data_IF_906181345016
#
_entry.id   IF_906181345016
#
_cell.length_a   1.000
_cell.length_b   1.000
_cell.length_c   1.000
_cell.angle_alpha   90.00
_cell.angle_beta   90.00
_cell.angle_gamma   90.00
#
_symmetry.space_group_name_H-M   'P 1'
#
loop_
_entity.id
_entity.type
_entity.pdbx_description
1 polymer ?
#
# COMPACT_ATOMS: atom_id res chain seq x y z
N UNK A 1 -2.29 9.51 -27.81
CA UNK A 1 -0.94 9.83 -27.36
C UNK A 1 -0.75 10.69 -26.95
N UNK A 2 0.19 10.98 -25.64
CA UNK A 2 0.87 12.06 -25.09
C UNK A 2 2.12 12.20 -25.71
N UNK A 3 2.24 13.54 -25.77
CA UNK A 3 3.25 14.07 -26.89
C UNK A 3 4.59 14.84 -26.27
N UNK A 4 4.40 14.42 -24.74
CA UNK A 4 5.28 14.79 -23.95
C UNK A 4 6.04 14.01 -23.23
N UNK A 5 7.56 14.24 -22.32
CA UNK A 5 7.82 13.26 -21.68
C UNK A 5 8.17 13.84 -20.26
N UNK A 6 7.63 12.24 -19.64
CA UNK A 6 6.54 12.29 -17.93
C UNK A 6 7.88 12.36 -17.16
N UNK A 7 7.79 13.30 -16.16
CA UNK A 7 9.06 12.93 -14.98
C UNK A 7 7.86 12.79 -13.69
N UNK A 8 8.39 12.16 -13.00
CA UNK A 8 7.45 12.00 -11.71
C UNK A 8 8.07 13.21 -10.92
N UNK A 9 7.72 13.62 -10.01
CA UNK A 9 8.24 14.62 -8.58
C UNK A 9 9.40 13.90 -7.70
N UNK A 10 10.42 14.48 -7.46
CA UNK A 10 11.45 14.18 -7.49
C UNK A 10 11.04 13.85 -5.34
N UNK A 11 11.22 12.39 -5.18
CA UNK A 11 10.76 11.86 -3.98
C UNK A 11 11.37 12.80 -2.85
N UNK A 12 10.66 13.07 -1.87
CA UNK A 12 10.99 13.38 -0.29
C UNK A 12 10.53 12.58 0.47
N UNK A 13 11.29 12.38 1.58
CA UNK A 13 11.25 11.58 3.12
C UNK A 13 9.86 12.39 3.54
N UNK A 14 8.83 11.49 4.21
CA UNK A 14 7.98 11.89 4.54
C UNK A 14 8.38 12.51 5.79
N UNK A 15 7.52 14.12 6.23
CA UNK A 15 7.98 14.35 7.30
C UNK A 15 7.48 13.85 9.03
N UNK A 16 7.85 13.35 9.83
CA UNK A 16 7.79 12.58 10.51
C UNK A 16 6.82 13.64 11.80
N UNK A 17 5.63 13.02 12.59
CA UNK A 17 4.60 13.99 12.92
C UNK A 17 5.11 13.41 14.69
N UNK A 18 5.15 14.79 15.33
CA UNK A 18 5.77 14.74 16.66
C UNK A 18 4.55 14.47 17.72
N UNK A 19 3.72 13.97 17.58
CA UNK A 19 2.58 13.86 18.69
C UNK A 19 2.78 14.25 19.49
N UNK A 20 3.13 15.91 19.69
CA UNK A 20 3.37 16.97 21.28
C UNK A 20 2.08 17.07 21.97
N UNK A 21 1.73 17.22 23.18
CA UNK A 21 0.67 17.48 24.04
C UNK A 21 0.04 18.69 23.47
N UNK A 22 -1.28 18.74 22.73
CA UNK A 22 -2.15 19.53 22.75
C UNK A 22 -1.94 20.15 20.36
N UNK A 23 -1.27 18.94 20.34
CA UNK A 23 -1.00 18.81 18.92
C UNK A 23 -2.85 18.20 17.96
N UNK A 24 -2.88 19.01 17.25
CA UNK A 24 -3.94 18.50 16.20
C UNK A 24 -4.18 17.12 16.01
N UNK A 25 -2.36 16.78 15.51
CA UNK A 25 -2.51 14.95 14.77
C UNK A 25 -2.33 14.13 15.71
N UNK A 26 -2.22 14.69 17.24
CA UNK A 26 -2.32 13.80 18.69
C UNK A 26 -3.75 13.54 18.52
N UNK A 27 -4.47 14.75 18.67
CA UNK A 27 -6.08 14.90 19.26
C UNK A 27 -6.61 14.02 18.27
N UNK A 28 -6.62 13.98 16.78
CA UNK A 28 -7.24 13.10 15.81
C UNK A 28 -6.53 11.60 15.51
N UNK A 29 -5.43 11.57 15.97
CA UNK A 29 -4.62 10.18 16.50
C UNK A 29 -5.22 9.06 17.79
N UNK A 30 -6.01 9.68 18.98
CA UNK A 30 -6.30 9.09 19.91
C UNK A 30 -7.65 9.29 19.90
N UNK A 31 -8.54 10.17 18.98
CA UNK A 31 -9.97 9.82 18.81
C UNK A 31 -10.18 8.82 17.71
N UNK A 32 -8.97 8.63 17.11
CA UNK A 32 -9.06 7.69 15.49
C UNK A 32 -8.94 6.27 16.74
N UNK A 33 -7.76 5.90 17.23
CA UNK A 33 -7.47 5.29 18.46
C UNK A 33 -8.41 4.55 19.07
N UNK A 34 -9.41 5.24 20.20
CA UNK A 34 -10.49 5.54 20.47
C UNK A 34 -11.57 4.64 20.07
N UNK A 35 -11.33 5.15 19.06
CA UNK A 35 -12.81 4.77 18.29
C UNK A 35 -12.78 3.22 17.71
N UNK A 36 -11.66 2.89 17.10
CA UNK A 36 -11.46 1.68 16.58
C UNK A 36 -10.91 0.30 17.27
N UNK A 37 -10.86 0.80 18.74
CA UNK A 37 -10.17 0.13 20.01
C UNK A 37 -11.28 -0.21 20.22
N UNK A 38 -12.65 0.18 20.33
CA UNK A 38 -14.11 -0.05 20.65
C UNK A 38 -14.72 -0.82 19.77
N UNK A 39 -14.75 -0.04 18.53
CA UNK A 39 -15.62 -0.81 17.20
C UNK A 39 -14.81 -2.62 17.24
N UNK A 40 -15.92 -3.03 16.84
CA UNK A 40 -15.93 -4.31 16.31
C UNK A 40 -15.65 -4.71 14.55
N UNK A 41 -14.36 -5.43 14.06
CA UNK A 41 -14.82 -5.47 12.62
C UNK A 41 -14.60 -7.04 12.20
N UNK A 42 -15.09 -7.24 10.62
CA UNK A 42 -14.65 -8.25 10.20
C UNK A 42 -14.13 -7.77 9.18
N UNK A 43 -12.53 -8.54 9.00
CA UNK A 43 -11.95 -8.39 8.01
C UNK A 43 -12.22 -9.40 7.06
N UNK A 44 -12.84 -9.29 5.67
CA UNK A 44 -13.14 -9.96 4.79
C UNK A 44 -11.49 -10.33 3.25
N UNK A 45 -11.30 -11.20 2.85
CA UNK A 45 -10.48 -11.62 1.80
C UNK A 45 -10.70 -10.55 0.66
N UNK A 46 -10.25 -9.87 -0.01
CA UNK A 46 -10.33 -9.16 -0.84
C UNK A 46 -9.84 -9.68 -2.31
N UNK A 47 -10.52 -9.93 -3.19
CA UNK A 47 -10.17 -10.88 -4.25
C UNK A 47 -10.72 -10.37 -5.50
N UNK A 48 -10.82 -9.72 -6.65
CA UNK A 48 -11.19 -9.55 -7.49
C UNK A 48 -11.77 -7.94 -7.65
N UNK A 49 -11.50 -7.23 -6.26
CA UNK A 49 -12.11 -5.94 -6.16
C UNK A 49 -13.32 -6.13 -5.36
N UNK A 50 -13.47 -7.49 -5.11
CA UNK A 50 -14.58 -8.21 -4.13
C UNK A 50 -14.35 -8.44 -2.63
N UNK A 51 -15.40 -8.20 -1.32
CA UNK A 51 -15.14 -9.04 -0.20
C UNK A 51 -15.68 -9.97 -0.49
N UNK A 52 -15.17 -10.96 0.02
CA UNK A 52 -15.61 -12.42 0.36
C UNK A 52 -15.12 -12.80 2.14
N UNK A 53 -16.34 -13.27 2.50
CA UNK A 53 -16.60 -14.04 3.85
C UNK A 53 -16.68 -15.25 3.80
N UNK A 54 -15.85 -15.54 4.88
CA UNK A 54 -15.52 -17.70 4.90
C UNK A 54 -16.15 -18.11 6.00
N UNK A 55 -16.44 -19.31 6.00
CA UNK A 55 -17.17 -19.72 7.24
C UNK A 55 -15.92 -19.95 8.16
N UNK A 56 -14.61 -19.92 7.75
CA UNK A 56 -12.99 -20.01 8.12
C UNK A 56 -12.92 -18.55 8.76
N UNK A 57 -13.27 -18.60 9.92
CA UNK A 57 -12.26 -17.06 10.68
C UNK A 57 -11.94 -17.14 12.24
N UNK A 58 -10.47 -16.50 12.06
CA UNK A 58 -9.78 -16.12 13.87
C UNK A 58 -10.37 -14.86 13.86
N UNK A 59 -10.41 -14.98 15.08
CA UNK A 59 -10.50 -13.43 16.32
C UNK A 59 -8.85 -12.86 16.20
N UNK A 60 -9.35 -11.41 16.02
CA UNK A 60 -7.89 -10.79 16.27
C UNK A 60 -8.50 -10.00 18.10
N UNK A 61 -7.29 -9.70 18.73
CA UNK A 61 -6.89 -9.46 19.84
C UNK A 61 -5.91 -8.38 19.67
N UNK A 62 -5.59 -7.68 20.27
CA UNK A 62 -4.14 -6.65 20.62
C UNK A 62 -3.45 -7.63 21.45
N UNK A 63 -2.29 -7.57 21.00
CA UNK A 63 -1.00 -7.85 21.38
C UNK A 63 -0.82 -7.86 23.03
N UNK A 64 -1.26 -6.48 23.10
CA UNK A 64 -1.10 -5.65 24.56
C UNK A 64 -2.56 -6.34 25.30
N UNK A 65 -3.75 -6.58 25.15
CA UNK A 65 -4.44 -7.09 25.84
C UNK A 65 -5.39 -8.31 24.88
N UNK A 66 -5.15 -9.41 25.29
CA UNK A 66 -5.78 -10.75 24.57
C UNK A 66 -7.22 -10.84 24.97
N UNK A 67 -7.38 -9.93 26.30
CA UNK A 67 -8.85 -10.48 26.19
C UNK A 67 -9.80 -9.88 25.67
N UNK A 68 -9.63 -8.54 24.68
CA UNK A 68 -10.15 -7.94 23.81
C UNK A 68 -10.45 -8.39 22.65
N UNK A 69 -11.40 -8.30 22.56
CA UNK A 69 -11.90 -8.58 21.19
C UNK A 69 -12.07 -8.01 20.51
N UNK A 70 -11.20 -7.45 19.33
CA UNK A 70 -11.82 -6.05 18.37
C UNK A 70 -12.01 -6.49 16.86
N UNK A 71 -12.52 -8.10 16.75
CA UNK A 71 -12.89 -8.67 15.41
C UNK A 71 -12.92 -10.20 14.84
N UNK A 72 -12.87 -10.06 14.11
CA UNK A 72 -12.11 -11.36 13.19
C UNK A 72 -11.84 -11.24 12.05
N UNK A 73 -10.52 -12.06 11.49
CA UNK A 73 -10.74 -12.20 10.01
C UNK A 73 -11.03 -13.35 9.20
N UNK A 74 -11.11 -13.18 8.47
CA UNK A 74 -11.53 -14.33 7.13
C UNK A 74 -10.10 -15.24 6.82
N UNK A 75 -10.40 -16.50 6.74
CA UNK A 75 -8.89 -17.24 6.13
C UNK A 75 -9.44 -17.83 4.93
N UNK A 76 -8.45 -17.97 3.79
CA UNK A 76 -8.60 -18.30 2.65
C UNK A 76 -8.32 -19.87 2.60
N UNK A 77 -9.26 -20.52 1.96
CA UNK A 77 -8.74 -21.67 1.54
C UNK A 77 -8.24 -22.15 0.33
N UNK A 78 -8.59 -23.31 -0.19
CA UNK A 78 -7.87 -23.82 -1.64
C UNK A 78 -9.00 -22.71 -2.79
N UNK A 79 -9.83 -22.81 -2.90
CA UNK A 79 -10.67 -22.40 -3.53
C UNK A 79 -10.67 -20.60 -4.11
N UNK A 80 -10.48 -19.93 -2.56
CA UNK A 80 -9.97 -18.43 -2.53
C UNK A 80 -8.81 -18.39 -3.18
N UNK A 81 -7.92 -19.14 -3.13
CA UNK A 81 -6.35 -19.00 -3.20
C UNK A 81 -6.58 -19.15 -4.69
N UNK A 82 -7.00 -19.88 -5.49
CA UNK A 82 -7.26 -20.45 -6.98
C UNK A 82 -8.05 -19.55 -7.37
N UNK A 83 -9.07 -18.80 -6.99
CA UNK A 83 -9.61 -17.38 -7.28
C UNK A 83 -9.04 -16.34 -7.08
N UNK A 84 -8.21 -16.27 -6.21
CA UNK A 84 -7.25 -15.09 -6.08
C UNK A 84 -5.67 -15.10 -7.46
N UNK A 85 -5.32 -16.10 -7.85
CA UNK A 85 -4.45 -15.97 -8.99
C UNK A 85 -5.17 -16.15 -10.07
N UNK A 86 -6.40 -16.67 -10.43
CA UNK A 86 -6.95 -16.00 -11.86
C UNK A 86 -7.54 -14.69 -11.62
N UNK A 87 -7.61 -14.18 -10.72
CA UNK A 87 -8.15 -12.81 -10.69
C UNK A 87 -6.85 -11.89 -10.73
N UNK A 88 -5.66 -12.07 -10.52
CA UNK A 88 -4.33 -11.69 -10.82
C UNK A 88 -4.12 -11.83 -11.97
N UNK A 89 -3.99 -12.92 -12.94
CA UNK A 89 -3.93 -13.55 -14.06
C UNK A 89 -4.89 -12.82 -15.26
N UNK A 90 -5.98 -12.76 -14.97
CA UNK A 90 -7.30 -11.79 -15.42
C UNK A 90 -6.65 -10.53 -15.15
N UNK A 91 -6.00 -9.46 -14.75
CA UNK A 91 -5.71 -8.50 -14.42
C UNK A 91 -4.54 -8.26 -15.30
N UNK A 92 -2.99 -8.73 -15.60
CA UNK A 92 -2.74 -8.69 -16.00
C UNK A 92 -2.04 -7.99 -17.39
N UNK A 93 -2.75 -8.64 -18.33
CA UNK A 93 -3.20 -7.79 -19.58
C UNK A 93 -3.35 -6.29 -19.47
N UNK A 94 -4.63 -5.80 -19.11
CA UNK A 94 -4.68 -4.70 -18.72
C UNK A 94 -3.71 -4.19 -18.24
N UNK A 95 -2.97 -4.55 -16.96
CA UNK A 95 -1.91 -3.96 -15.82
C UNK A 95 -1.00 -3.35 -16.70
N UNK A 96 -0.34 -4.49 -17.65
CA UNK A 96 0.56 -4.55 -18.10
C UNK A 96 0.88 -3.65 -19.34
N UNK A 97 -0.11 -4.02 -20.20
CA UNK A 97 -0.59 -2.29 -21.30
C UNK A 97 -0.60 -0.97 -21.16
N UNK A 98 -1.26 -0.74 -19.47
CA UNK A 98 -1.19 0.56 -18.43
C UNK A 98 -0.42 1.58 -19.63
N UNK A 99 -0.23 2.59 -19.67
CA UNK A 99 1.02 3.56 -19.77
C UNK A 99 2.06 3.30 -18.15
N UNK A 100 3.50 3.69 -18.31
CA UNK A 100 3.73 3.20 -17.06
C UNK A 100 3.51 4.72 -16.29
N UNK A 101 3.55 5.56 -16.25
CA UNK A 101 3.20 7.06 -15.99
C UNK A 101 2.05 7.32 -15.15
N UNK A 102 0.62 6.44 -15.67
CA UNK A 102 -0.65 6.07 -15.01
C UNK A 102 -0.39 4.90 -14.10
N UNK A 103 0.35 4.18 -14.11
CA UNK A 103 0.79 3.04 -13.07
C UNK A 103 1.39 3.52 -11.71
N UNK A 104 2.34 4.43 -12.51
CA UNK A 104 2.90 5.67 -11.12
C UNK A 104 2.24 6.36 -10.37
N UNK A 105 1.15 6.92 -11.18
CA UNK A 105 -0.14 7.77 -10.71
C UNK A 105 -1.02 7.16 -9.44
N UNK A 106 -1.25 6.70 -9.85
CA UNK A 106 -1.88 5.28 -8.29
C UNK A 106 -1.30 5.46 -7.12
N UNK A 107 0.30 4.90 -7.34
CA UNK A 107 1.33 4.96 -5.84
C UNK A 107 1.34 6.31 -5.89
N UNK A 108 1.36 7.45 -6.27
CA UNK A 108 1.18 8.53 -5.83
C UNK A 108 0.26 9.16 -5.12
N UNK A 109 -1.10 9.15 -5.61
CA UNK A 109 -2.33 9.06 -4.94
C UNK A 109 -2.24 8.40 -3.93
N UNK A 110 -1.86 7.17 -3.73
CA UNK A 110 -1.97 5.95 -2.32
C UNK A 110 -0.92 7.09 -1.19
N UNK A 111 0.16 7.46 -1.59
CA UNK A 111 0.88 7.87 -0.79
C UNK A 111 0.47 9.77 -0.35
N UNK A 112 -0.08 10.32 -0.95
CA UNK A 112 -1.07 11.47 -0.65
C UNK A 112 -2.41 11.07 0.23
N UNK A 113 -3.29 10.11 0.04
CA UNK A 113 -4.11 9.49 0.78
C UNK A 113 -3.75 9.43 2.16
N UNK A 114 -2.06 8.28 2.30
CA UNK A 114 -1.74 8.03 3.34
C UNK A 114 -1.17 9.30 4.46
N UNK A 115 -0.66 10.14 3.38
CA UNK A 115 0.10 11.53 4.26
C UNK A 115 -1.12 12.36 5.05
N UNK A 116 -2.10 12.00 4.31
CA UNK A 116 -3.55 12.83 4.90
C UNK A 116 -4.63 12.17 5.69
N UNK A 117 -5.65 12.07 4.66
CA UNK A 117 -6.99 11.31 5.43
C UNK A 117 -6.47 10.06 6.11
N UNK A 118 -5.86 9.18 5.25
CA UNK A 118 -5.66 7.89 6.48
C UNK A 118 -4.32 7.54 7.36
N UNK A 119 -3.38 8.81 7.47
CA UNK A 119 -2.33 8.73 8.31
C UNK A 119 -2.95 7.98 9.90
N UNK A 120 -3.71 9.10 10.39
CA UNK A 120 -4.16 8.41 11.68
C UNK A 120 -4.74 7.28 11.77
N UNK A 121 -5.38 6.75 10.72
CA UNK A 121 -6.05 5.44 10.71
C UNK A 121 -4.76 4.32 10.51
N UNK A 122 -4.37 4.59 9.74
CA UNK A 122 -3.35 3.29 9.81
C UNK A 122 -1.65 3.42 11.10
N UNK A 123 -1.73 5.02 12.17
CA UNK A 123 -1.04 4.76 12.85
C UNK A 123 -2.16 3.71 13.98
N UNK A 124 -3.58 4.12 14.12
CA UNK A 124 -3.86 3.54 15.45
C UNK A 124 -3.93 1.89 14.74
N UNK A 125 -4.33 1.73 13.79
CA UNK A 125 -4.64 0.03 13.58
C UNK A 125 -3.12 -0.55 13.86
N UNK A 126 -2.00 -0.14 13.60
CA UNK A 126 -0.55 -0.24 13.53
C UNK A 126 -0.50 -0.41 15.13
N UNK A 127 -0.67 0.50 16.04
CA UNK A 127 -0.68 0.57 17.24
C UNK A 127 -1.60 -0.32 18.15
N UNK A 128 -2.69 -1.01 17.64
CA UNK A 128 -3.94 -1.30 18.01
C UNK A 128 -3.50 -3.00 17.82
N UNK A 129 -3.06 -3.23 16.75
CA UNK A 129 -2.56 -4.88 15.99
C UNK A 129 -1.05 -5.32 16.22
N UNK A 130 -0.23 -4.32 16.14
CA UNK A 130 1.01 -4.76 16.95
C UNK A 130 1.34 -4.33 18.24
N UNK A 131 0.90 -3.45 18.94
CA UNK A 131 1.14 -2.95 20.08
C UNK A 131 2.61 -2.18 20.19
N UNK A 132 2.63 -1.40 18.97
CA UNK A 132 3.20 -0.76 18.91
C UNK A 132 3.19 0.95 19.54
N UNK A 133 4.22 1.47 19.94
CA UNK A 133 3.69 3.10 20.28
C UNK A 133 3.62 3.72 19.17
N UNK A 134 3.04 5.27 19.62
CA UNK A 134 2.98 6.14 18.13
C UNK A 134 4.10 6.33 17.55
N UNK A 135 5.25 6.29 18.08
CA UNK A 135 6.48 6.92 17.59
C UNK A 135 6.68 5.85 16.62
N UNK A 136 6.86 4.53 17.05
CA UNK A 136 7.02 3.48 16.15
C UNK A 136 5.92 3.09 15.12
N UNK A 137 4.60 3.36 14.97
CA UNK A 137 4.10 3.47 14.06
C UNK A 137 3.81 4.63 12.74
N UNK A 138 3.77 5.56 13.44
CA UNK A 138 4.33 7.04 12.58
C UNK A 138 5.79 6.39 11.68
N UNK A 139 6.43 6.24 12.34
CA UNK A 139 7.60 5.51 11.55
C UNK A 139 7.39 4.47 10.66
N UNK A 140 7.11 3.60 11.11
CA UNK A 140 7.33 2.44 10.08
C UNK A 140 5.81 2.07 9.15
N UNK A 141 4.84 2.69 9.97
CA UNK A 141 3.31 2.32 9.24
C UNK A 141 2.90 3.14 8.19
N UNK A 142 3.26 5.00 8.71
CA UNK A 142 2.92 5.94 8.12
C UNK A 142 4.05 6.42 7.12
N UNK A 143 5.24 7.28 7.84
CA UNK A 143 6.32 7.81 6.90
C UNK A 143 6.80 6.35 5.59
N UNK A 144 6.93 5.82 6.38
CA UNK A 144 7.99 4.43 5.86
C UNK A 144 7.04 3.61 4.31
N UNK A 145 5.74 3.34 4.63
CA UNK A 145 5.15 3.21 3.47
C UNK A 145 4.72 4.32 2.19
N UNK A 146 4.17 5.79 2.90
CA UNK A 146 4.48 6.62 2.07
C UNK A 146 5.56 6.95 1.66
N UNK A 147 6.73 6.77 2.05
CA UNK A 147 8.25 6.95 0.88
C UNK A 147 8.49 6.08 0.37
N UNK A 148 8.36 4.83 0.46
CA UNK A 148 8.33 3.58 -0.42
C UNK A 148 7.29 3.81 -1.79
N UNK A 149 6.26 4.20 -1.61
CA UNK A 149 5.66 4.81 -3.23
C UNK A 149 5.62 6.08 -3.06
N UNK A 150 6.52 6.69 -3.10
CA UNK A 150 7.22 8.12 -3.67
C UNK A 150 8.12 7.67 -4.47
N UNK A 151 9.55 6.88 -3.96
CA UNK A 151 10.78 6.70 -4.00
C UNK A 151 10.60 5.17 -5.26
N UNK A 152 9.77 5.03 -4.89
CA UNK A 152 9.62 3.41 -6.06
C UNK A 152 8.94 4.07 -6.95
N UNK A 153 8.30 5.32 -7.24
CA UNK A 153 7.90 6.05 -8.47
C UNK A 153 8.86 6.46 -8.93
N UNK A 154 10.08 7.52 -8.84
CA UNK A 154 11.05 7.56 -9.16
C UNK A 154 11.87 6.39 -9.28
N UNK A 155 12.16 5.85 -9.02
CA UNK A 155 12.96 4.61 -9.95
C UNK A 155 13.14 4.29 -10.59
N UNK A 156 11.22 3.82 -11.15
CA UNK A 156 10.73 3.52 -12.43
C UNK A 156 11.33 4.40 -12.95
N UNK A 157 10.83 5.82 -12.59
CA UNK A 157 11.08 6.75 -13.82
C UNK A 157 12.31 6.66 -14.14
N UNK A 158 13.63 6.71 -13.40
CA UNK A 158 14.78 6.02 -13.59
C UNK A 158 15.37 5.09 -14.77
N UNK A 159 14.32 3.86 -13.68
CA UNK A 159 14.57 2.70 -14.91
C UNK A 159 14.26 2.96 -16.12
N UNK A 160 13.17 3.41 -16.47
CA UNK A 160 12.61 3.73 -18.10
C UNK A 160 13.53 4.91 -18.92
N UNK A 161 13.97 5.18 -18.45
CA UNK A 161 15.13 6.21 -18.54
C UNK A 161 16.58 5.91 -19.12
N UNK A 162 16.52 4.78 -18.35
CA UNK A 162 18.08 4.44 -18.70
C UNK A 162 17.74 3.58 -20.12
N UNK A 163 18.52 4.11 -20.65
CA UNK A 163 18.49 3.62 -22.32
C UNK A 163 20.22 3.54 -23.11
N UNK A 164 20.32 2.41 -24.06
CA UNK A 164 21.59 2.15 -24.39
C UNK A 164 21.88 3.33 -24.94
N UNK A 165 23.20 3.36 -25.57
CA UNK A 165 23.90 4.64 -26.77
C UNK A 165 23.33 4.37 -28.12
N UNK A 166 22.47 5.33 -28.91
CA UNK A 166 22.53 5.36 -30.07
C UNK A 166 23.75 5.81 -31.29
N UNK A 167 23.78 5.10 -32.49
CA UNK A 167 25.01 5.54 -32.83
C UNK A 167 24.17 6.10 -34.28
N UNK A 168 25.17 6.91 -35.02
CA UNK A 168 24.81 7.47 -36.48
C UNK A 168 23.78 6.80 -37.31
N UNK A 169 22.88 7.53 -37.16
CA UNK A 169 21.86 6.65 -38.28
C UNK A 169 21.22 5.16 -37.81
N UNK A 170 21.00 4.80 -36.35
CA UNK A 170 20.85 3.90 -35.10
C UNK A 170 20.26 4.64 -33.93
N UNK A 171 18.83 3.73 -34.13
CA UNK A 171 18.12 4.40 -32.93
C UNK A 171 17.96 2.85 -32.14
N UNK A 172 18.74 2.85 -30.73
CA UNK A 172 18.76 1.18 -29.82
C UNK A 172 17.41 2.23 -28.49
N UNK A 173 16.85 1.20 -28.56
CA UNK A 173 15.77 1.45 -27.52
C UNK A 173 15.64 0.33 -26.54
N UNK A 174 15.79 0.04 -25.57
CA UNK A 174 15.23 -0.78 -24.39
C UNK A 174 13.72 -0.62 -24.11
N UNK A 175 13.09 -2.37 -24.48
CA UNK A 175 11.52 -2.09 -23.85
C UNK A 175 11.60 -3.29 -22.32
N UNK A 176 11.00 -3.11 -21.70
CA UNK A 176 11.12 -3.63 -20.17
C UNK A 176 9.56 -4.67 -20.24
N UNK A 177 9.97 -5.86 -20.43
CA UNK A 177 9.18 -7.14 -20.92
C UNK A 177 8.09 -6.94 -19.62
N UNK A 178 6.68 -7.49 -19.46
CA UNK A 178 6.00 -7.48 -17.97
C UNK A 178 6.26 -8.92 -17.73
N UNK A 179 6.29 -9.03 -16.41
CA UNK A 179 6.70 -10.47 -15.52
C UNK A 179 5.91 -11.33 -16.13
N UNK A 180 6.49 -12.31 -16.05
CA UNK A 180 5.24 -14.02 -16.35
C UNK A 180 4.31 -13.95 -14.99
N UNK A 181 3.09 -14.78 -15.05
CA UNK A 181 2.39 -15.22 -13.65
C UNK A 181 1.95 -14.29 -12.89
N UNK A 182 1.97 -14.74 -12.01
CA UNK A 182 1.83 -13.62 -10.82
C UNK A 182 3.05 -13.50 -9.62
N UNK A 183 2.83 -12.77 -8.64
CA UNK A 183 3.35 -12.45 -7.69
C UNK A 183 3.14 -12.56 -6.38
N UNK A 184 3.87 -13.73 -5.67
CA UNK A 184 3.00 -13.92 -4.59
C UNK A 184 4.03 -13.15 -3.20
N UNK A 185 3.30 -12.96 -1.87
CA UNK A 185 4.50 -12.02 -0.83
C UNK A 185 3.53 -13.17 -0.15
N UNK A 186 4.57 -12.85 1.26
CA UNK A 186 4.14 -12.82 2.42
C UNK A 186 4.72 -11.89 3.08
N UNK A 187 4.36 -11.32 4.24
CA UNK A 187 4.69 -10.15 4.89
C UNK A 187 4.48 -10.50 6.71
#
# INVERSE_FOLDING_TARGET
MSKGVFNVPIAKNEAVKSYKKGSSERDELLSTYKEMYNSTIEIPLYIGGKEIFTNNKKDISPPHDHKHKIGKFNLAEKSQIEMAIESALAAKENWSNLPWNHRVAIFLKAAELLAGPYRAKINAATMIAQSKNVYQAEIDAACELIDFFKFNAQYVTNLYSEQPESAEGIWNRLEHRPLEGFVFAIT
#
